data_IF_236932062327
#
_entry.id   IF_236932062327
#
_cell.length_a   1.000
_cell.length_b   1.000
_cell.length_c   1.000
_cell.angle_alpha   90.00
_cell.angle_beta   90.00
_cell.angle_gamma   90.00
#
_symmetry.space_group_name_H-M   'P 1'
#
loop_
_entity.id
_entity.type
_entity.pdbx_description
1 polymer ?
#
# COMPACT_ATOMS: atom_id res chain seq x y z
N UNK A 1 23.55 85.65 96.06
CA UNK A 1 22.89 86.64 96.48
C UNK A 1 23.19 87.87 95.10
N UNK A 2 22.04 88.79 95.04
CA UNK A 2 20.72 88.73 95.18
C UNK A 2 20.15 87.83 94.47
N UNK A 3 18.98 87.45 94.28
CA UNK A 3 17.68 89.00 93.53
C UNK A 3 16.55 87.76 93.21
N UNK A 4 14.98 88.55 92.95
CA UNK A 4 14.35 89.53 92.92
C UNK A 4 14.61 90.33 91.44
N UNK A 5 13.15 90.58 90.93
CA UNK A 5 12.29 91.14 91.21
C UNK A 5 10.64 90.92 90.63
N UNK A 6 9.32 91.32 90.89
CA UNK A 6 8.59 91.05 89.93
C UNK A 6 7.49 92.28 90.22
N UNK A 7 6.79 92.62 89.06
CA UNK A 7 5.85 93.61 88.74
C UNK A 7 4.51 92.47 87.92
N UNK A 8 3.06 92.90 87.79
CA UNK A 8 1.95 93.48 88.29
C UNK A 8 1.91 94.42 87.03
N UNK A 9 0.89 95.04 86.52
CA UNK A 9 -0.48 94.27 87.24
C UNK A 9 -1.68 94.33 85.77
N UNK A 10 -2.53 93.42 85.94
CA UNK A 10 -3.94 93.85 86.01
C UNK A 10 -4.63 95.32 85.55
N UNK A 11 -5.36 95.43 84.30
CA UNK A 11 -6.82 94.15 84.36
C UNK A 11 -8.00 95.52 83.57
N UNK A 12 -9.04 94.16 83.26
CA UNK A 12 -10.29 94.43 83.09
C UNK A 12 -10.24 95.03 81.41
N UNK A 13 -11.04 93.90 80.71
CA UNK A 13 -12.81 93.79 80.47
C UNK A 13 -13.43 94.75 79.76
N UNK A 14 -14.28 94.43 78.95
CA UNK A 14 -16.13 94.62 78.02
C UNK A 14 -16.28 94.09 77.09
N UNK A 15 -17.25 93.80 77.41
CA UNK A 15 -18.14 93.65 76.62
C UNK A 15 -18.06 93.10 75.03
N UNK A 16 -19.51 92.60 74.17
CA UNK A 16 -19.76 92.41 72.66
C UNK A 16 -20.36 92.70 71.96
N UNK A 17 -20.60 92.98 70.72
CA UNK A 17 -21.81 93.12 70.03
C UNK A 17 -21.86 92.19 68.90
N UNK A 18 -23.34 92.32 68.36
CA UNK A 18 -23.39 91.23 67.09
C UNK A 18 -24.41 92.20 66.03
N UNK A 19 -24.06 91.67 64.50
CA UNK A 19 -25.35 92.35 63.81
C UNK A 19 -25.88 91.26 62.36
N UNK A 20 -27.03 91.41 61.85
CA UNK A 20 -27.60 90.16 61.44
C UNK A 20 -28.09 90.86 59.89
N UNK A 21 -28.34 89.76 58.74
CA UNK A 21 -29.26 90.24 57.61
C UNK A 21 -28.89 90.98 56.72
N UNK A 22 -29.14 90.87 55.34
CA UNK A 22 -30.04 89.64 55.11
C UNK A 22 -29.84 89.47 52.95
N UNK A 23 -29.37 88.20 52.90
CA UNK A 23 -29.78 88.39 51.14
C UNK A 23 -30.59 89.10 49.93
N UNK A 24 -29.51 88.53 48.93
CA UNK A 24 -29.75 89.45 47.62
C UNK A 24 -28.63 88.64 46.59
N UNK A 25 -29.85 87.52 46.28
CA UNK A 25 -29.73 86.93 44.73
C UNK A 25 -29.24 87.34 44.13
N UNK A 26 -28.03 86.30 42.93
CA UNK A 26 -27.33 86.76 41.87
C UNK A 26 -26.90 84.99 41.66
N UNK A 27 -27.78 84.21 40.83
CA UNK A 27 -27.73 83.00 40.78
C UNK A 27 -26.64 82.49 39.57
N UNK A 28 -25.31 82.79 39.76
CA UNK A 28 -24.48 82.09 38.76
C UNK A 28 -22.99 81.20 39.55
N UNK A 29 -23.60 79.82 39.02
CA UNK A 29 -22.09 79.23 39.94
C UNK A 29 -20.57 79.28 39.09
N UNK A 30 -20.22 79.60 38.98
CA UNK A 30 -18.56 79.95 39.26
C UNK A 30 -17.70 78.90 38.96
N UNK A 31 -17.85 78.19 38.22
CA UNK A 31 -17.05 76.42 38.44
C UNK A 31 -15.50 76.99 38.52
N UNK A 32 -15.26 77.14 39.75
CA UNK A 32 -13.94 77.36 40.76
C UNK A 32 -12.94 76.23 40.48
N UNK A 33 -11.52 76.39 39.85
CA UNK A 33 -10.74 75.63 39.29
C UNK A 33 -10.86 74.28 40.98
N UNK A 34 -10.30 73.29 40.21
CA UNK A 34 -10.36 72.31 40.96
C UNK A 34 -9.52 71.89 41.45
N UNK A 35 -8.90 71.30 43.01
CA UNK A 35 -7.72 71.24 43.48
C UNK A 35 -6.96 69.94 42.67
N UNK A 36 -6.24 70.15 42.36
CA UNK A 36 -4.87 69.23 41.44
C UNK A 36 -4.03 68.82 42.63
N UNK A 37 -3.14 67.51 42.20
CA UNK A 37 -1.69 67.40 42.38
C UNK A 37 -0.68 68.19 43.49
N UNK A 38 -0.85 69.31 42.64
CA UNK A 38 0.03 70.12 43.26
C UNK A 38 -0.12 71.40 44.01
N UNK A 39 -1.42 71.16 44.54
CA UNK A 39 -2.14 71.96 45.80
C UNK A 39 -2.12 70.98 47.26
N UNK A 40 -1.89 69.78 46.95
CA UNK A 40 -2.14 69.19 48.25
C UNK A 40 -0.60 68.32 48.22
N UNK A 41 -0.04 68.41 49.38
CA UNK A 41 1.40 68.18 49.86
C UNK A 41 1.47 67.01 50.35
N UNK A 42 2.93 66.07 49.93
CA UNK A 42 3.03 65.22 50.68
C UNK A 42 2.75 65.22 52.07
N UNK A 43 2.43 63.82 52.93
CA UNK A 43 1.79 63.63 53.96
C UNK A 43 0.66 64.66 54.39
N UNK A 44 0.07 65.81 53.47
CA UNK A 44 -0.17 66.76 54.64
C UNK A 44 -1.96 66.20 54.31
N UNK A 45 -1.98 65.02 54.47
CA UNK A 45 -3.83 64.53 54.28
C UNK A 45 -3.68 63.19 55.40
N UNK A 46 -4.27 63.74 56.42
CA UNK A 46 -3.98 62.53 57.57
C UNK A 46 -5.78 61.54 57.29
N UNK A 47 -6.34 60.61 58.29
CA UNK A 47 -7.03 59.53 58.29
C UNK A 47 -8.02 60.60 59.19
N UNK A 48 -8.08 61.83 59.26
CA UNK A 48 -9.38 62.53 60.12
C UNK A 48 -10.10 63.59 59.25
N UNK A 49 -9.23 63.42 57.92
CA UNK A 49 -9.67 64.04 56.93
C UNK A 49 -10.25 63.44 55.69
N UNK A 50 -10.35 61.94 55.92
CA UNK A 50 -10.71 61.15 55.18
C UNK A 50 -11.93 60.22 55.78
N UNK A 51 -13.44 60.55 55.18
CA UNK A 51 -14.51 59.89 55.24
C UNK A 51 -14.35 58.62 55.14
N UNK A 52 -14.78 57.82 55.89
CA UNK A 52 -14.83 56.23 55.54
C UNK A 52 -15.18 55.77 53.95
N UNK A 53 -14.54 55.35 53.27
CA UNK A 53 -14.82 54.65 51.92
C UNK A 53 -15.27 56.26 51.00
N UNK A 54 -14.53 56.94 51.22
CA UNK A 54 -14.03 57.96 50.48
C UNK A 54 -13.24 58.10 49.20
N UNK A 55 -12.24 56.94 49.65
CA UNK A 55 -10.96 55.76 48.71
C UNK A 55 -11.70 54.79 49.05
N UNK A 56 -11.79 53.88 48.21
CA UNK A 56 -12.03 52.21 47.48
C UNK A 56 -11.86 52.04 46.75
N UNK A 57 -11.48 50.99 46.25
CA UNK A 57 -11.45 50.01 44.89
C UNK A 57 -12.08 50.43 44.04
N UNK A 58 -13.56 50.97 43.63
CA UNK A 58 -14.16 51.72 42.77
C UNK A 58 -13.43 52.65 42.23
N UNK A 59 -12.71 53.66 42.97
CA UNK A 59 -12.23 55.17 42.94
C UNK A 59 -10.57 55.50 42.66
N UNK A 60 -10.21 53.86 42.73
CA UNK A 60 -8.55 53.64 42.79
C UNK A 60 -8.27 52.95 41.36
N UNK A 61 -7.99 54.15 40.14
CA UNK A 61 -8.08 53.65 39.06
C UNK A 61 -6.35 52.19 38.83
N UNK A 62 -6.65 51.93 37.22
CA UNK A 62 -5.19 51.33 37.03
C UNK A 62 -4.02 51.41 37.49
N UNK A 63 -2.95 50.70 38.24
CA UNK A 63 -1.44 51.65 38.04
C UNK A 63 -1.82 52.32 39.13
N UNK A 64 -2.76 52.83 39.63
CA UNK A 64 -2.34 53.93 40.94
C UNK A 64 -1.99 53.77 42.15
N UNK A 65 -2.08 52.16 42.34
CA UNK A 65 -1.63 51.66 43.44
C UNK A 65 -0.25 50.34 42.53
N UNK A 66 0.93 50.38 42.97
CA UNK A 66 1.79 49.64 42.40
C UNK A 66 2.38 48.83 43.48
N UNK A 67 2.89 47.48 43.41
CA UNK A 67 3.82 46.34 44.47
C UNK A 67 4.57 47.01 45.04
N UNK A 68 5.10 48.12 44.88
CA UNK A 68 6.23 48.79 45.50
C UNK A 68 5.85 49.74 46.42
N UNK A 69 4.28 50.27 46.50
CA UNK A 69 3.32 50.65 47.54
C UNK A 69 2.60 50.02 48.50
N UNK A 70 3.14 48.68 48.25
CA UNK A 70 2.44 47.61 49.12
C UNK A 70 3.58 47.27 50.88
N UNK A 71 3.05 46.67 51.75
CA UNK A 71 3.74 46.27 52.70
C UNK A 71 4.23 45.43 52.58
N UNK A 72 5.71 44.84 52.91
CA UNK A 72 6.34 43.82 52.31
C UNK A 72 5.12 42.16 52.61
N UNK A 73 4.49 42.19 53.86
CA UNK A 73 3.38 41.26 54.06
C UNK A 73 2.21 40.85 52.81
N UNK A 74 1.89 42.04 52.28
CA UNK A 74 0.60 42.33 51.04
C UNK A 74 1.31 41.81 50.27
N UNK A 75 2.43 42.03 49.77
CA UNK A 75 3.29 41.86 48.45
C UNK A 75 3.34 40.28 48.47
N UNK A 76 4.15 39.45 49.83
CA UNK A 76 4.06 38.01 50.13
C UNK A 76 2.94 37.21 50.17
N UNK A 77 1.51 37.69 50.06
CA UNK A 77 0.20 37.71 50.10
C UNK A 77 -0.23 37.38 48.76
N UNK A 78 -0.24 38.42 47.72
CA UNK A 78 -0.20 38.47 46.17
C UNK A 78 1.34 37.45 45.37
N UNK A 79 2.26 37.40 46.31
CA UNK A 79 3.24 36.29 45.89
C UNK A 79 3.66 34.93 45.63
N UNK A 80 1.98 34.44 45.93
CA UNK A 80 1.80 33.40 46.03
C UNK A 80 0.42 32.63 45.73
N UNK A 81 0.27 32.92 44.14
CA UNK A 81 -0.59 32.76 43.50
C UNK A 81 -0.43 31.54 43.21
N UNK A 82 -1.02 30.34 42.76
CA UNK A 82 -1.73 29.09 42.29
C UNK A 82 -0.59 28.55 40.88
N UNK A 83 0.06 27.28 40.67
CA UNK A 83 0.61 26.70 39.40
C UNK A 83 -0.89 26.49 38.51
N UNK A 84 -0.99 27.05 37.20
CA UNK A 84 -1.93 26.90 36.73
C UNK A 84 -2.02 25.44 36.27
N UNK A 85 -2.89 24.56 36.27
CA UNK A 85 -3.12 23.32 36.04
C UNK A 85 -2.58 23.01 34.56
N UNK A 86 -1.83 21.44 34.48
CA UNK A 86 -1.49 21.12 33.73
C UNK A 86 -2.15 20.96 32.14
N UNK A 87 -1.80 21.46 30.83
CA UNK A 87 -3.09 21.35 30.00
C UNK A 87 -3.56 19.73 29.59
N UNK A 88 -4.77 19.36 29.31
CA UNK A 88 -5.27 18.20 28.95
C UNK A 88 -4.73 17.26 28.13
N UNK A 89 -4.32 16.49 28.46
CA UNK A 89 -3.42 15.35 27.42
C UNK A 89 -4.52 15.29 25.90
N UNK A 90 -3.36 15.47 25.30
CA UNK A 90 -3.78 15.62 23.73
C UNK A 90 -4.67 14.00 23.50
N UNK A 91 -5.90 14.03 22.96
CA UNK A 91 -6.30 12.32 22.20
C UNK A 91 -5.68 11.58 22.12
N UNK A 92 -5.63 10.50 22.02
CA UNK A 92 -5.05 9.65 21.30
C UNK A 92 -4.89 9.12 19.99
N UNK A 93 -4.27 9.07 18.86
CA UNK A 93 -4.32 9.53 17.69
C UNK A 93 -5.11 8.08 17.11
N UNK A 94 -6.25 7.96 16.33
CA UNK A 94 -6.94 7.06 16.02
C UNK A 94 -6.43 5.82 15.39
N UNK A 95 -6.57 4.30 15.31
CA UNK A 95 -5.77 3.66 15.25
C UNK A 95 -5.80 3.28 13.70
N UNK A 96 -4.85 3.14 13.13
CA UNK A 96 -4.36 2.64 11.45
C UNK A 96 -5.32 2.01 10.85
N UNK A 97 -5.96 2.26 9.79
CA UNK A 97 -7.10 1.20 8.99
C UNK A 97 -6.59 0.08 8.84
N UNK A 98 -7.12 -0.76 8.83
CA UNK A 98 -6.77 -1.90 8.35
C UNK A 98 -6.09 -2.44 7.13
N UNK A 99 -5.29 -3.19 7.29
CA UNK A 99 -4.33 -3.28 5.52
C UNK A 99 -5.35 -4.50 5.02
N UNK A 100 -5.70 -3.70 3.46
CA UNK A 100 -6.90 -4.36 2.27
C UNK A 100 -5.98 -6.15 2.19
N UNK A 101 -6.99 -6.72 2.40
CA UNK A 101 -6.54 -8.37 1.96
C UNK A 101 -5.55 -8.61 0.97
N UNK A 102 -5.08 -9.71 1.14
CA UNK A 102 -4.41 -9.57 -0.44
C UNK A 102 -5.14 -10.57 -0.79
N UNK A 103 -5.82 -9.53 -2.29
CA UNK A 103 -6.36 -10.63 -3.13
C UNK A 103 -5.90 -11.97 -4.10
N UNK A 104 -7.00 -12.54 -4.43
CA UNK A 104 -6.58 -14.00 -4.39
C UNK A 104 -5.73 -14.64 -5.71
N UNK A 105 -5.04 -15.60 -5.47
CA UNK A 105 -4.18 -16.54 -6.47
C UNK A 105 -4.83 -16.62 -7.38
N UNK A 106 -4.89 -16.20 -8.68
CA UNK A 106 -5.48 -16.97 -9.83
C UNK A 106 -5.08 -18.25 -10.15
N UNK A 107 -6.45 -18.29 -10.89
CA UNK A 107 -6.31 -20.14 -11.16
C UNK A 107 -5.40 -20.81 -11.48
N UNK A 108 -5.53 -22.26 -11.29
CA UNK A 108 -4.35 -23.19 -11.99
C UNK A 108 -4.77 -23.31 -13.43
N UNK A 109 -4.70 -22.84 -14.66
CA UNK A 109 -4.58 -23.43 -16.41
C UNK A 109 -4.57 -25.00 -16.06
N UNK A 110 -5.54 -25.24 -17.21
CA UNK A 110 -5.68 -26.99 -17.35
C UNK A 110 -4.20 -27.49 -17.72
N UNK A 111 -4.59 -28.88 -17.24
CA UNK A 111 -4.14 -30.15 -17.92
C UNK A 111 -4.02 -30.24 -19.16
N UNK A 112 -2.98 -30.08 -20.10
CA UNK A 112 -3.14 -30.17 -21.58
C UNK A 112 -3.45 -31.75 -21.43
N UNK A 113 -4.27 -32.13 -22.86
CA UNK A 113 -4.49 -33.40 -23.42
C UNK A 113 -3.11 -34.47 -23.46
N UNK A 114 -3.42 -35.66 -22.97
CA UNK A 114 -1.99 -36.14 -23.47
C UNK A 114 -2.67 -36.77 -24.57
N UNK A 115 -2.03 -36.07 -26.05
CA UNK A 115 -1.92 -36.49 -27.49
C UNK A 115 -2.02 -37.87 -27.93
N UNK A 116 -1.36 -38.86 -26.94
CA UNK A 116 -1.69 -39.87 -27.28
C UNK A 116 -2.74 -40.95 -26.94
N UNK A 117 -3.85 -40.26 -26.32
CA UNK A 117 -4.73 -41.52 -25.93
C UNK A 117 -5.53 -42.55 -27.74
N UNK A 118 -5.69 -43.20 -27.38
CA UNK A 118 -5.90 -44.23 -28.25
C UNK A 118 -4.56 -45.11 -29.17
N UNK A 119 -3.88 -44.37 -29.24
CA UNK A 119 -2.29 -44.92 -30.18
C UNK A 119 -2.40 -46.30 -30.05
N UNK A 120 -1.51 -47.00 -30.85
CA UNK A 120 -1.66 -48.44 -31.81
C UNK A 120 -0.18 -48.24 -31.58
N UNK A 121 0.86 -49.52 -31.15
CA UNK A 121 1.89 -49.54 -32.05
C UNK A 121 1.70 -51.20 -32.71
N UNK A 122 2.29 -51.02 -33.97
CA UNK A 122 1.81 -52.39 -34.78
C UNK A 122 3.42 -52.70 -35.27
N UNK A 123 3.36 -54.10 -35.45
CA UNK A 123 4.38 -54.64 -36.47
C UNK A 123 4.36 -55.38 -37.53
N UNK A 124 5.26 -55.71 -38.63
CA UNK A 124 4.70 -56.85 -39.78
C UNK A 124 6.35 -57.16 -39.75
N UNK A 125 6.32 -58.69 -39.99
CA UNK A 125 7.72 -59.31 -39.90
C UNK A 125 7.55 -59.67 -41.50
N UNK A 126 8.41 -59.34 -42.28
CA UNK A 126 8.87 -60.31 -43.76
C UNK A 126 9.63 -60.99 -43.04
N UNK A 127 9.87 -62.27 -44.60
CA UNK A 127 11.05 -62.97 -44.82
C UNK A 127 11.82 -62.51 -45.71
N UNK A 128 12.95 -62.44 -45.69
CA UNK A 128 14.04 -62.38 -47.05
C UNK A 128 13.98 -60.72 -47.25
N UNK A 129 13.62 -59.85 -46.13
CA UNK A 129 14.05 -58.50 -45.99
C UNK A 129 13.14 -57.88 -47.30
N UNK A 130 11.64 -58.82 -47.36
CA UNK A 130 10.53 -58.17 -47.87
C UNK A 130 10.63 -58.00 -49.78
N UNK A 131 11.88 -58.16 -50.17
CA UNK A 131 12.41 -58.17 -51.50
C UNK A 131 12.96 -56.61 -51.77
N UNK A 132 12.85 -56.08 -50.51
CA UNK A 132 13.90 -54.44 -50.61
C UNK A 132 12.40 -53.42 -50.36
N UNK A 133 10.91 -53.82 -50.72
CA UNK A 133 10.06 -52.99 -49.88
C UNK A 133 8.94 -53.59 -48.83
N UNK A 134 8.68 -52.86 -47.53
CA UNK A 134 8.05 -53.32 -46.48
C UNK A 134 7.08 -52.29 -46.09
N UNK A 135 5.79 -52.80 -45.63
CA UNK A 135 4.74 -52.07 -44.78
C UNK A 135 3.84 -52.19 -44.12
N UNK A 136 4.08 -52.24 -42.72
CA UNK A 136 2.82 -52.15 -41.81
C UNK A 136 1.51 -51.19 -41.81
N UNK A 137 0.63 -51.79 -41.11
CA UNK A 137 -0.42 -50.80 -41.10
C UNK A 137 -1.27 -50.75 -39.79
N UNK A 138 -1.35 -49.03 -40.07
CA UNK A 138 -2.22 -49.16 -38.85
C UNK A 138 -3.58 -50.15 -38.08
N UNK A 139 -4.11 -50.68 -38.78
CA UNK A 139 -4.62 -51.92 -38.57
C UNK A 139 -5.04 -52.45 -39.64
N UNK A 140 -5.44 -54.14 -39.24
CA UNK A 140 -5.28 -55.31 -40.37
C UNK A 140 -6.66 -54.67 -41.33
N UNK A 141 -7.62 -54.57 -41.41
CA UNK A 141 -8.65 -54.13 -42.08
C UNK A 141 -8.15 -52.52 -42.55
N UNK A 142 -8.58 -52.37 -44.09
CA UNK A 142 -8.04 -50.86 -44.75
C UNK A 142 -8.73 -49.90 -44.50
N UNK A 143 -10.31 -49.96 -43.82
CA UNK A 143 -10.77 -49.00 -43.31
C UNK A 143 -10.75 -48.42 -42.30
N UNK A 144 -10.60 -49.34 -40.89
CA UNK A 144 -10.04 -48.76 -39.78
C UNK A 144 -8.92 -48.48 -39.43
N UNK A 145 -7.90 -48.90 -40.49
CA UNK A 145 -6.89 -48.47 -40.11
C UNK A 145 -6.31 -46.92 -40.77
N UNK A 146 -7.24 -46.29 -41.71
CA UNK A 146 -7.65 -45.19 -41.89
C UNK A 146 -8.37 -43.93 -40.73
N UNK A 147 -8.36 -44.32 -39.66
CA UNK A 147 -8.72 -43.59 -38.96
C UNK A 147 -7.88 -43.24 -37.78
N UNK A 148 -6.31 -43.64 -38.70
CA UNK A 148 -5.13 -43.49 -37.84
C UNK A 148 -4.22 -42.94 -38.48
N UNK A 149 -3.15 -42.21 -37.97
CA UNK A 149 -2.05 -41.54 -38.96
C UNK A 149 -0.46 -42.25 -38.21
N UNK A 150 0.34 -42.80 -38.80
CA UNK A 150 1.89 -43.65 -38.42
C UNK A 150 2.18 -42.16 -38.07
N UNK A 151 2.46 -41.57 -36.97
CA UNK A 151 3.70 -40.49 -36.38
C UNK A 151 4.78 -40.72 -36.86
N UNK A 152 5.02 -42.32 -36.01
CA UNK A 152 6.43 -42.52 -35.80
C UNK A 152 6.26 -44.01 -36.57
N UNK A 153 7.61 -44.65 -37.02
CA UNK A 153 7.91 -45.65 -37.28
C UNK A 153 9.21 -45.89 -37.69
N UNK A 154 9.64 -47.58 -38.08
CA UNK A 154 11.07 -47.95 -38.73
C UNK A 154 10.94 -49.62 -39.18
N UNK A 155 12.61 -49.72 -38.74
CA UNK A 155 12.44 -51.23 -39.14
C UNK A 155 14.09 -52.06 -38.61
N UNK A 156 13.78 -53.26 -38.28
CA UNK A 156 15.02 -54.19 -37.77
C UNK A 156 14.82 -55.15 -38.88
N UNK A 157 15.71 -55.57 -39.54
CA UNK A 157 16.65 -56.37 -40.16
C UNK A 157 17.28 -57.64 -39.21
N UNK A 158 17.16 -58.57 -39.16
CA UNK A 158 17.87 -59.58 -38.90
C UNK A 158 18.91 -60.05 -39.79
N UNK A 159 19.94 -60.76 -39.01
CA UNK A 159 21.76 -60.86 -39.93
C UNK A 159 21.10 -62.06 -40.77
N UNK A 160 21.34 -62.03 -42.21
CA UNK A 160 21.76 -63.58 -42.97
C UNK A 160 22.70 -63.98 -42.52
N UNK A 161 23.54 -64.70 -42.14
CA UNK A 161 24.59 -65.44 -41.36
C UNK A 161 25.62 -65.59 -42.51
N UNK A 162 25.86 -64.77 -43.37
CA UNK A 162 27.13 -64.19 -44.06
C UNK A 162 28.31 -63.40 -43.59
N UNK A 163 29.88 -63.48 -43.51
CA UNK A 163 30.78 -62.68 -43.26
C UNK A 163 30.99 -61.60 -43.45
N UNK A 164 30.77 -60.50 -42.65
CA UNK A 164 31.42 -59.61 -42.01
C UNK A 164 31.49 -58.00 -43.04
N UNK A 165 30.72 -58.02 -44.45
CA UNK A 165 31.23 -57.03 -45.23
C UNK A 165 29.72 -56.44 -45.39
N UNK A 166 28.62 -56.93 -45.34
CA UNK A 166 27.68 -55.55 -45.04
C UNK A 166 26.33 -56.84 -44.40
N UNK A 167 26.28 -56.21 -43.29
CA UNK A 167 25.28 -56.68 -42.25
C UNK A 167 23.83 -56.22 -42.47
N UNK A 168 22.65 -56.92 -42.69
CA UNK A 168 20.99 -56.45 -42.22
C UNK A 168 20.59 -55.75 -43.05
N UNK A 169 19.16 -55.03 -43.22
CA UNK A 169 18.70 -54.27 -44.26
C UNK A 169 19.17 -52.60 -44.47
N UNK A 170 19.99 -52.30 -45.30
CA UNK A 170 19.86 -50.70 -45.69
C UNK A 170 19.03 -50.20 -46.31
N UNK A 171 18.42 -49.19 -45.83
CA UNK A 171 17.13 -48.35 -45.75
C UNK A 171 17.84 -47.34 -46.69
N UNK A 172 16.84 -47.09 -48.05
CA UNK A 172 16.91 -45.90 -48.79
C UNK A 172 16.05 -45.06 -48.41
N UNK A 173 14.52 -44.99 -47.99
CA UNK A 173 13.93 -44.56 -47.77
C UNK A 173 12.88 -44.81 -46.39
N UNK A 174 12.06 -44.38 -45.73
CA UNK A 174 11.43 -44.45 -44.41
C UNK A 174 10.43 -43.89 -44.08
N UNK A 175 8.81 -43.75 -44.01
CA UNK A 175 8.01 -42.83 -44.11
C UNK A 175 6.44 -43.39 -43.88
N UNK A 176 5.73 -42.37 -43.45
CA UNK A 176 4.40 -42.48 -43.12
C UNK A 176 3.51 -42.75 -44.57
N UNK A 177 3.16 -44.09 -44.54
CA UNK A 177 2.39 -44.69 -45.90
C UNK A 177 1.68 -45.72 -45.81
N UNK A 178 0.65 -46.28 -46.75
CA UNK A 178 0.38 -48.00 -47.47
C UNK A 178 1.15 -48.13 -48.66
N UNK A 179 1.83 -48.97 -48.79
CA UNK A 179 2.18 -49.46 -50.39
C UNK A 179 1.08 -50.27 -50.80
N UNK A 180 0.76 -49.84 -52.28
CA UNK A 180 0.15 -50.43 -53.30
C UNK A 180 1.21 -51.63 -53.65
N UNK A 181 0.77 -52.94 -53.68
CA UNK A 181 1.53 -53.97 -54.15
C UNK A 181 1.31 -53.87 -55.62
N UNK A 182 -0.07 -53.87 -55.97
CA UNK A 182 -0.36 -53.58 -57.72
C UNK A 182 0.57 -52.98 -58.31
N UNK A 183 0.89 -52.08 -58.28
CA UNK A 183 2.01 -50.91 -59.06
C UNK A 183 3.33 -50.26 -58.80
N UNK A 184 3.63 -51.20 -57.32
CA UNK A 184 4.76 -50.90 -56.88
C UNK A 184 5.25 -49.51 -55.98
N UNK A 185 4.11 -48.97 -55.73
CA UNK A 185 4.26 -47.29 -55.27
C UNK A 185 3.46 -47.38 -53.84
N UNK A 186 3.44 -46.01 -53.39
CA UNK A 186 2.76 -45.21 -52.19
C UNK A 186 1.26 -45.14 -52.50
N UNK A 187 0.80 -45.40 -51.82
CA UNK A 187 -0.84 -45.57 -52.50
C UNK A 187 -0.93 -43.09 -51.35
N UNK A 188 -1.50 -42.67 -52.88
CA UNK A 188 -1.50 -41.24 -52.49
C UNK A 188 -2.16 -40.94 -51.03
N UNK A 189 -2.25 -39.89 -50.40
CA UNK A 189 -2.67 -39.23 -49.18
C UNK A 189 -3.10 -40.67 -47.75
N UNK A 190 -2.20 -41.65 -48.03
CA UNK A 190 -2.41 -42.68 -47.10
C UNK A 190 -1.63 -43.01 -45.64
N UNK A 191 -1.41 -42.15 -45.18
CA UNK A 191 -0.52 -41.83 -43.74
C UNK A 191 -0.52 -43.03 -42.47
N UNK A 192 -1.86 -44.34 -43.21
CA UNK A 192 -2.47 -45.01 -42.11
C UNK A 192 -1.52 -46.42 -42.05
N UNK A 193 0.11 -46.29 -41.90
CA UNK A 193 0.90 -47.45 -41.79
C UNK A 193 2.32 -46.58 -42.20
N UNK A 194 3.14 -47.41 -42.13
CA UNK A 194 4.76 -47.04 -42.55
C UNK A 194 5.18 -48.00 -43.68
N UNK A 195 6.09 -46.90 -44.32
CA UNK A 195 6.76 -47.96 -45.95
C UNK A 195 8.42 -47.75 -45.35
N UNK A 196 8.93 -48.83 -45.56
CA UNK A 196 10.21 -48.91 -45.90
C UNK A 196 10.74 -49.11 -47.13
N UNK A 197 11.70 -48.58 -47.78
CA UNK A 197 12.39 -49.20 -49.01
C UNK A 197 13.85 -49.62 -48.70
N UNK A 198 14.39 -50.43 -49.48
CA UNK A 198 16.02 -50.84 -49.05
C UNK A 198 16.47 -52.50 -50.16
N UNK A 199 17.52 -52.13 -49.57
CA UNK A 199 18.14 -53.84 -49.53
C UNK A 199 18.30 -54.83 -48.95
N UNK A 200 17.42 -56.04 -49.36
CA UNK A 200 17.09 -57.01 -48.68
C UNK A 200 18.59 -58.31 -48.79
N UNK A 201 19.76 -58.32 -49.50
CA UNK A 201 20.23 -59.03 -49.81
C UNK A 201 21.01 -59.48 -48.56
N UNK A 202 21.27 -59.22 -46.92
CA UNK A 202 21.97 -59.96 -46.13
C UNK A 202 20.83 -60.30 -45.40
N UNK A 203 19.51 -59.96 -45.17
CA UNK A 203 18.69 -60.19 -44.19
C UNK A 203 17.58 -61.28 -44.26
N UNK A 204 17.75 -62.35 -43.25
CA UNK A 204 16.37 -63.39 -43.08
C UNK A 204 15.00 -62.41 -42.67
N UNK A 205 14.97 -61.80 -42.08
CA UNK A 205 13.77 -61.68 -41.90
C UNK A 205 13.68 -59.55 -41.13
N UNK A 206 12.64 -59.32 -41.40
CA UNK A 206 12.75 -57.88 -41.53
C UNK A 206 11.45 -57.49 -41.02
N UNK A 207 11.75 -56.94 -39.97
CA UNK A 207 10.06 -56.70 -39.24
C UNK A 207 10.15 -54.91 -38.87
N UNK A 208 9.21 -54.64 -39.67
CA UNK A 208 8.45 -53.08 -39.52
C UNK A 208 7.56 -52.69 -38.62
N UNK A 209 7.81 -51.53 -37.97
CA UNK A 209 7.22 -50.90 -36.97
C UNK A 209 6.29 -49.56 -37.40
N UNK A 210 5.70 -49.43 -36.93
CA UNK A 210 5.01 -47.73 -36.80
C UNK A 210 3.92 -47.42 -35.12
N UNK A 211 4.43 -46.54 -34.79
CA UNK A 211 2.81 -45.75 -33.54
C UNK A 211 2.12 -44.89 -34.81
N UNK A 212 1.27 -45.52 -34.55
CA UNK A 212 -0.31 -44.98 -35.31
C UNK A 212 -1.36 -44.31 -34.05
N UNK A 213 -1.30 -43.10 -34.12
CA UNK A 213 -2.35 -42.27 -33.51
C UNK A 213 -3.70 -42.48 -33.92
N UNK A 214 -5.11 -41.57 -33.19
CA UNK A 214 -6.16 -42.02 -33.99
C UNK A 214 -6.47 -39.87 -34.26
N UNK A 215 -6.83 -40.04 -36.09
CA UNK A 215 -6.80 -38.68 -36.66
C UNK A 215 -7.14 -37.66 -35.21
N UNK A 216 -8.77 -38.01 -34.65
CA UNK A 216 -9.11 -37.14 -33.55
C UNK A 216 -7.94 -36.75 -32.91
N UNK A 217 -7.10 -36.85 -32.65
CA UNK A 217 -5.72 -36.94 -31.66
C UNK A 217 -4.63 -36.32 -31.98
N UNK A 218 -4.87 -35.31 -33.12
CA UNK A 218 -3.62 -34.32 -33.85
C UNK A 218 -4.26 -33.38 -34.23
N UNK A 219 -3.96 -32.03 -33.76
CA UNK A 219 -4.15 -30.65 -34.42
C UNK A 219 -3.10 -30.79 -35.64
N UNK A 220 -3.73 -30.88 -36.50
CA UNK A 220 -2.77 -30.85 -37.70
C UNK A 220 -2.51 -29.42 -38.12
N UNK A 221 -1.55 -28.60 -37.38
CA UNK A 221 -1.01 -27.03 -38.05
C UNK A 221 -1.17 -27.07 -39.31
N UNK A 222 -1.88 -26.71 -40.14
CA UNK A 222 -1.18 -27.06 -42.17
C UNK A 222 -0.57 -25.47 -42.39
N UNK A 223 0.23 -24.99 -41.29
CA UNK A 223 1.67 -23.90 -41.98
C UNK A 223 1.40 -24.06 -43.20
N UNK A 224 1.94 -23.72 -43.95
CA UNK A 224 2.48 -23.55 -45.67
C UNK A 224 3.90 -22.67 -45.68
N UNK A 225 4.94 -23.33 -45.70
CA UNK A 225 6.07 -22.93 -46.02
C UNK A 225 6.25 -21.96 -47.02
N UNK A 226 6.12 -21.15 -47.37
CA UNK A 226 6.26 -20.31 -48.20
C UNK A 226 7.34 -19.77 -47.98
N UNK A 227 8.27 -20.48 -49.18
CA UNK A 227 10.55 -20.06 -49.18
C UNK A 227 10.32 -19.52 -50.34
#
# INVERSE_FOLDING_TARGET
MPNFTAARSRGVVVLAAAALLAVGAGSGAVAGPLLTGADIKDRSIESQDLAAGSVNGGKITDKAVKLDHLSKEVTAKLGAAGKDGAPGATGATGAAGAKGEKGDKGEKGDKGTDGLVGAKYRTMTYLNGGGGSATVACADDATESQKYTAISGGVQGSESGVSEKQTGFLVSSSFPGRMNWDTGKPRPGRLDGWIVFGNSQYTSTLTVWALCVPNTSIVVDAGTLNN
#
